data_IF_768351857459
#
_entry.id   IF_768351857459
#
_cell.length_a   1.000
_cell.length_b   1.000
_cell.length_c   1.000
_cell.angle_alpha   90.00
_cell.angle_beta   90.00
_cell.angle_gamma   90.00
#
_symmetry.space_group_name_H-M   'P 1'
#
loop_
_entity.id
_entity.type
_entity.pdbx_description
1 polymer ?
#
# COMPACT_ATOMS: atom_id res chain seq x y z
N UNK A 1 -2.71 -36.60 -7.24
CA UNK A 1 -2.54 -36.13 -6.03
C UNK A 1 -1.66 -36.84 -5.14
N UNK A 2 -1.19 -37.91 -5.39
CA UNK A 2 -0.75 -38.69 -4.30
C UNK A 2 0.77 -38.64 -4.26
N UNK A 3 1.44 -37.86 -4.95
CA UNK A 3 2.65 -37.88 -4.64
C UNK A 3 3.76 -36.75 -4.84
N UNK A 4 2.86 -35.55 -4.29
CA UNK A 4 3.52 -34.23 -3.98
C UNK A 4 4.52 -34.40 -2.51
N UNK A 5 5.51 -34.69 -2.54
CA UNK A 5 6.49 -35.06 -0.96
C UNK A 5 5.83 -33.97 -0.02
N UNK A 6 6.59 -33.89 1.46
CA UNK A 6 6.15 -33.10 2.42
C UNK A 6 6.75 -31.62 2.13
N UNK A 7 7.99 -31.28 1.50
CA UNK A 7 8.39 -30.70 1.13
C UNK A 7 8.13 -29.44 0.13
N UNK A 8 7.62 -30.08 -1.14
CA UNK A 8 6.74 -29.63 -1.86
C UNK A 8 5.64 -28.94 -1.50
N UNK A 9 4.71 -29.84 -0.48
CA UNK A 9 3.26 -29.35 0.06
C UNK A 9 3.38 -28.29 0.82
N UNK A 10 4.78 -28.10 1.59
CA UNK A 10 5.08 -26.68 2.02
C UNK A 10 5.38 -25.81 1.94
N UNK A 11 5.87 -25.51 0.53
CA UNK A 11 6.39 -24.47 -0.50
C UNK A 11 5.10 -24.19 -0.71
N UNK A 12 4.27 -25.39 -1.49
CA UNK A 12 2.55 -24.68 -2.07
C UNK A 12 2.02 -24.01 -0.84
N UNK A 13 2.00 -23.78 0.05
CA UNK A 13 1.20 -23.35 1.78
C UNK A 13 2.05 -22.31 1.42
N UNK A 14 3.45 -21.85 1.67
CA UNK A 14 3.85 -20.64 1.26
C UNK A 14 3.57 -19.81 0.66
N UNK A 15 3.88 -20.75 -0.79
CA UNK A 15 3.34 -19.42 -1.85
C UNK A 15 2.30 -19.00 -1.50
N UNK A 16 1.16 -19.54 -1.42
CA UNK A 16 -0.46 -18.99 -0.88
C UNK A 16 -0.41 -18.57 0.00
N UNK A 17 0.02 -18.55 1.13
CA UNK A 17 -0.04 -17.31 2.06
C UNK A 17 0.73 -16.06 1.74
N UNK A 18 1.94 -15.76 0.70
CA UNK A 18 2.55 -14.57 0.08
C UNK A 18 1.58 -14.57 -0.97
N UNK A 19 1.05 -14.97 -1.87
CA UNK A 19 -0.19 -14.46 -2.71
C UNK A 19 -0.88 -13.43 -1.78
N UNK A 20 -1.30 -14.17 -0.58
CA UNK A 20 -2.96 -13.78 0.01
C UNK A 20 -1.63 -12.33 0.85
N UNK A 21 -0.75 -12.27 1.39
CA UNK A 21 -0.23 -11.20 1.72
C UNK A 21 -0.14 -9.83 0.61
N UNK A 22 0.38 -10.52 -0.46
CA UNK A 22 0.54 -9.28 -1.78
C UNK A 22 -0.69 -8.69 -2.09
N UNK A 23 -1.83 -9.76 -2.33
CA UNK A 23 -2.98 -8.99 -2.57
C UNK A 23 -3.47 -8.07 -1.35
N UNK A 24 -3.52 -8.53 0.14
CA UNK A 24 -3.31 -7.50 1.56
C UNK A 24 -2.49 -5.89 0.78
N UNK A 25 -1.01 -5.63 0.56
CA UNK A 25 -0.09 -5.38 -0.01
C UNK A 25 -0.89 -4.22 -0.97
N UNK A 26 -1.45 -4.22 -1.89
CA UNK A 26 -1.87 -4.12 -3.21
C UNK A 26 -3.40 -3.12 -2.80
N UNK A 27 -4.39 -4.10 -1.58
CA UNK A 27 -4.97 -3.24 -1.13
C UNK A 27 -4.98 -1.62 -0.43
N UNK A 28 -3.74 -2.24 0.97
CA UNK A 28 -3.39 -1.07 1.41
C UNK A 28 -2.46 0.22 0.41
N UNK A 29 -1.83 -0.56 -0.57
CA UNK A 29 -1.12 0.82 -2.08
C UNK A 29 -2.32 1.68 -2.19
N UNK A 30 -3.33 0.78 -2.85
CA UNK A 30 -4.45 1.52 -3.47
C UNK A 30 -4.90 2.51 -2.69
N UNK A 31 -5.36 2.30 -1.24
CA UNK A 31 -6.30 3.26 -0.31
C UNK A 31 -5.33 4.19 -0.21
N UNK A 32 -3.82 4.14 0.23
CA UNK A 32 -2.72 5.20 0.41
C UNK A 32 -2.33 6.20 -1.02
N UNK A 33 -2.94 5.70 -1.80
CA UNK A 33 -2.71 6.51 -3.31
C UNK A 33 -4.21 7.37 -3.31
N UNK A 34 -5.02 6.96 -2.67
CA UNK A 34 -6.64 7.27 -2.68
C UNK A 34 -6.32 8.48 -2.04
N UNK A 35 -6.07 8.81 -0.92
CA UNK A 35 -5.23 9.48 0.17
C UNK A 35 -4.57 10.37 -0.70
N UNK A 36 -3.19 10.05 -0.69
CA UNK A 36 -2.39 10.83 -1.54
C UNK A 36 -3.13 11.40 -2.69
N UNK A 37 -3.90 11.42 -3.58
CA UNK A 37 -4.54 12.21 -4.63
C UNK A 37 -5.54 13.28 -3.80
N UNK A 38 -6.28 12.47 -3.31
CA UNK A 38 -7.37 13.48 -2.37
C UNK A 38 -6.36 15.14 -1.94
N UNK A 39 -5.32 14.37 -0.97
CA UNK A 39 -4.19 15.20 -0.35
C UNK A 39 -3.76 15.99 -1.33
N UNK A 40 -3.01 15.62 -2.56
CA UNK A 40 -2.62 16.83 -3.34
C UNK A 40 -3.32 17.40 -4.08
N UNK A 41 -4.65 17.10 -4.48
CA UNK A 41 -5.93 17.79 -4.69
C UNK A 41 -6.21 19.47 -4.14
N UNK A 42 -6.66 18.58 -2.73
CA UNK A 42 -6.38 19.61 -1.42
C UNK A 42 -5.59 20.91 -1.20
N UNK A 43 -3.98 20.15 -1.75
CA UNK A 43 -3.13 21.42 -1.54
C UNK A 43 -3.17 22.39 -2.76
N UNK A 44 -4.14 21.85 -3.96
CA UNK A 44 -4.11 22.55 -4.85
C UNK A 44 -5.34 23.36 -4.98
N UNK A 45 -6.65 23.17 -4.13
CA UNK A 45 -7.53 23.88 -4.13
C UNK A 45 -7.19 24.85 -3.12
N UNK A 46 -6.47 24.90 -2.19
CA UNK A 46 -6.17 25.58 -1.06
C UNK A 46 -5.48 27.15 -1.16
N UNK A 47 -5.12 27.15 -2.42
CA UNK A 47 -4.25 28.52 -2.91
C UNK A 47 -5.49 29.29 -3.04
N UNK A 48 -6.70 28.80 -4.26
CA UNK A 48 -7.44 29.57 -4.42
C UNK A 48 -8.60 29.89 -3.35
N UNK A 49 -8.59 29.64 -1.94
CA UNK A 49 -9.82 29.27 -1.42
C UNK A 49 -9.71 31.12 0.05
N UNK A 50 -10.89 31.26 0.31
CA UNK A 50 -10.70 32.80 0.83
C UNK A 50 -10.79 31.98 2.47
N UNK A 51 -11.47 31.14 2.77
CA UNK A 51 -11.22 30.68 4.30
C UNK A 51 -10.96 29.26 4.33
N UNK A 52 -10.32 28.69 5.49
CA UNK A 52 -10.16 27.16 5.38
C UNK A 52 -10.47 27.25 6.54
N UNK A 53 -11.11 25.91 6.24
CA UNK A 53 -11.77 25.53 7.52
C UNK A 53 -10.88 23.51 7.68
N UNK A 54 -10.70 22.82 8.85
CA UNK A 54 -10.73 21.38 9.31
C UNK A 54 -11.19 20.63 9.76
N UNK A 55 -11.72 19.06 9.51
CA UNK A 55 -12.59 18.61 10.19
C UNK A 55 -11.63 17.98 11.42
N UNK A 56 -12.60 17.91 12.56
CA UNK A 56 -11.50 17.55 13.85
C UNK A 56 -12.77 16.40 14.45
N UNK A 57 -12.65 15.22 13.88
CA UNK A 57 -13.71 13.87 14.88
C UNK A 57 -15.13 14.48 13.97
N UNK A 58 -15.89 15.15 14.94
CA UNK A 58 -17.27 15.73 14.29
C UNK A 58 -17.62 17.15 14.70
N UNK A 59 -16.56 18.11 14.39
CA UNK A 59 -16.73 19.64 14.33
C UNK A 59 -15.51 19.78 12.72
N UNK A 60 -16.50 21.03 12.70
CA UNK A 60 -15.43 21.87 11.57
C UNK A 60 -14.79 23.06 12.57
N UNK A 61 -13.11 23.34 12.31
CA UNK A 61 -12.82 24.21 12.78
C UNK A 61 -12.34 25.11 11.61
N UNK A 62 -12.44 26.39 11.91
CA UNK A 62 -11.48 27.11 11.18
C UNK A 62 -9.58 27.36 11.38
N UNK A 63 -9.04 27.62 10.27
CA UNK A 63 -7.89 27.03 10.94
C UNK A 63 -7.36 28.15 9.68
N UNK A 64 -5.67 28.57 10.43
CA UNK A 64 -5.06 29.50 8.43
C UNK A 64 -4.56 28.74 8.05
N UNK A 65 -4.94 29.33 6.40
CA UNK A 65 -4.54 28.84 5.39
C UNK A 65 -3.01 28.29 5.31
N UNK A 66 -1.85 28.87 6.03
CA UNK A 66 -0.63 28.47 5.97
C UNK A 66 -0.54 27.27 6.65
N UNK A 67 -1.53 27.55 7.94
CA UNK A 67 -1.32 26.42 8.53
C UNK A 67 -1.76 24.79 8.72
N UNK A 68 -3.23 25.24 7.25
CA UNK A 68 -3.29 23.62 6.74
C UNK A 68 -2.92 23.29 5.91
N UNK A 69 -2.39 24.16 4.73
CA UNK A 69 -0.85 23.96 3.86
C UNK A 69 -0.03 22.70 4.36
N UNK A 70 0.66 23.33 5.39
CA UNK A 70 1.47 23.03 5.97
C UNK A 70 1.05 21.59 6.31
N UNK A 71 -0.05 21.52 7.03
CA UNK A 71 -0.57 20.40 7.57
C UNK A 71 -0.47 19.06 6.44
N UNK A 72 -1.60 19.46 5.18
CA UNK A 72 -1.81 18.72 4.48
C UNK A 72 -0.34 18.44 3.33
N UNK A 73 0.50 19.48 3.63
CA UNK A 73 2.30 19.13 2.94
C UNK A 73 2.93 18.08 3.63
N UNK A 74 2.93 17.65 4.80
CA UNK A 74 3.30 17.14 5.90
C UNK A 74 2.26 15.40 5.89
N UNK A 75 0.87 16.05 5.70
CA UNK A 75 0.35 14.46 5.03
C UNK A 75 0.69 13.66 4.08
N UNK A 76 0.89 14.72 2.71
CA UNK A 76 1.47 13.91 1.72
C UNK A 76 2.88 13.21 1.68
N UNK A 77 3.50 14.08 2.08
CA UNK A 77 4.73 13.46 2.34
C UNK A 77 5.25 12.16 3.38
N UNK A 78 4.21 12.10 4.18
CA UNK A 78 3.80 10.84 5.07
C UNK A 78 3.77 9.71 3.76
N UNK A 79 2.06 10.00 3.24
CA UNK A 79 1.65 9.23 2.27
C UNK A 79 2.50 8.73 1.15
N UNK A 80 3.43 9.15 0.53
CA UNK A 80 4.32 9.54 -0.19
C UNK A 80 5.41 8.11 0.28
N UNK A 81 5.78 8.41 1.66
CA UNK A 81 7.00 7.36 2.22
C UNK A 81 6.20 6.09 2.42
N UNK A 82 4.55 5.71 2.69
CA UNK A 82 3.68 4.78 3.42
C UNK A 82 3.73 3.96 1.56
N UNK A 83 3.61 4.68 0.56
CA UNK A 83 3.01 4.06 -0.63
C UNK A 83 4.65 3.35 -1.13
N UNK A 84 5.71 4.04 -1.39
CA UNK A 84 7.13 3.72 -1.75
C UNK A 84 7.60 2.83 -0.38
N UNK A 85 7.39 2.45 0.91
CA UNK A 85 7.79 1.36 1.63
C UNK A 85 6.90 -0.20 1.24
N UNK A 86 5.59 0.59 0.92
CA UNK A 86 4.47 -0.75 0.39
C UNK A 86 5.36 -0.98 -0.92
N UNK A 87 5.62 -0.32 -2.00
CA UNK A 87 6.15 -0.88 -3.19
C UNK A 87 7.06 -1.96 -2.97
N UNK A 88 7.68 -1.45 -2.25
CA UNK A 88 8.88 -2.03 -1.90
C UNK A 88 9.07 -2.93 -1.78
N UNK A 89 8.32 -3.66 -0.35
CA UNK A 89 7.95 -5.10 0.49
C UNK A 89 7.10 -5.77 -0.87
N UNK A 90 6.91 -4.73 -1.09
CA UNK A 90 5.66 -5.86 -2.42
C UNK A 90 6.49 -6.50 -3.61
N UNK A 91 7.53 -5.75 -4.03
CA UNK A 91 8.23 -6.33 -5.17
C UNK A 91 9.38 -7.15 -3.98
N UNK A 92 9.64 -6.77 -3.10
CA UNK A 92 10.34 -8.58 -2.80
C UNK A 92 9.69 -9.21 -2.48
N UNK A 93 8.20 -9.46 -1.97
CA UNK A 93 7.27 -10.51 -2.00
C UNK A 93 6.80 -11.12 -2.96
N UNK A 94 6.64 -10.42 -4.39
CA UNK A 94 6.74 -10.56 -5.58
C UNK A 94 7.80 -11.86 -6.11
N UNK A 95 9.27 -11.53 -5.81
CA UNK A 95 10.36 -12.07 -6.25
C UNK A 95 10.64 -13.21 -5.35
N UNK A 96 10.44 -13.43 -3.84
CA UNK A 96 10.19 -14.56 -3.32
C UNK A 96 9.43 -15.97 -3.48
N UNK A 97 7.50 -15.15 -4.29
CA UNK A 97 6.83 -15.86 -4.84
C UNK A 97 7.29 -16.43 -6.12
N UNK A 98 7.59 -15.47 -7.10
CA UNK A 98 8.32 -16.00 -8.04
C UNK A 98 9.78 -17.12 -8.29
N UNK A 99 10.73 -16.80 -7.23
CA UNK A 99 11.42 -18.08 -6.74
C UNK A 99 10.73 -19.27 -6.51
N UNK A 100 9.81 -19.07 -5.56
CA UNK A 100 8.99 -20.50 -4.77
C UNK A 100 8.31 -21.38 -6.14
N UNK A 101 7.72 -20.22 -6.64
CA UNK A 101 6.88 -21.04 -7.55
C UNK A 101 7.69 -21.35 -8.77
N UNK A 102 9.02 -21.47 -9.38
CA UNK A 102 9.63 -22.03 -10.35
C UNK A 102 9.88 -23.00 -9.46
N UNK A 103 10.13 -23.24 -8.29
CA UNK A 103 11.02 -24.48 -7.41
C UNK A 103 9.53 -25.51 -7.37
N UNK A 104 8.68 -25.09 -7.11
CA UNK A 104 7.82 -26.08 -7.20
C UNK A 104 7.22 -26.65 -8.40
N UNK A 105 6.94 -25.62 -9.48
CA UNK A 105 6.70 -26.38 -10.47
C UNK A 105 7.47 -27.06 -11.24
N UNK A 106 8.99 -27.13 -10.94
CA UNK A 106 10.07 -28.07 -10.88
C UNK A 106 9.77 -29.23 -10.47
N UNK A 107 8.86 -29.68 -9.49
CA UNK A 107 9.12 -30.44 -8.98
C UNK A 107 7.88 -31.27 -9.29
N UNK A 108 6.91 -30.96 -9.70
CA UNK A 108 5.23 -31.08 -9.88
C UNK A 108 5.27 -31.56 -11.30
N UNK A 109 6.10 -30.78 -11.90
CA UNK A 109 6.56 -31.22 -13.75
C UNK A 109 7.18 -32.32 -13.53
N UNK A 110 7.81 -33.32 -12.25
CA UNK A 110 8.36 -34.42 -12.72
C UNK A 110 7.72 -35.66 -12.45
#
# INVERSE_FOLDING_TARGET
MDNVDKETKSKISRLQILEQRINSFILQKQTFQTQLLETENALGEIENSSETYKIVGNIMVSTEKNDLKNELTSKKDVLKLKVKNIEKEENKMREEANVLQKEVLSKIGK
#
